data_IF_855697109066
#
_entry.id   IF_855697109066
#
_cell.length_a   1.000
_cell.length_b   1.000
_cell.length_c   1.000
_cell.angle_alpha   90.00
_cell.angle_beta   90.00
_cell.angle_gamma   90.00
#
_symmetry.space_group_name_H-M   'P 1'
#
loop_
_entity.id
_entity.type
_entity.pdbx_description
1 polymer ?
#
# COMPACT_ATOMS: atom_id res chain seq x y z
N UNK A 1 13.54 5.63 9.45
CA UNK A 1 12.47 5.43 8.74
C UNK A 1 11.68 6.63 8.05
N UNK A 2 11.06 6.16 6.68
CA UNK A 2 10.18 7.17 5.93
C UNK A 2 8.75 6.61 5.82
N UNK A 3 7.95 6.51 5.38
CA UNK A 3 6.55 6.34 4.92
C UNK A 3 6.20 6.66 3.52
N UNK A 4 5.64 5.65 2.80
CA UNK A 4 5.65 6.11 1.24
C UNK A 4 4.59 5.48 0.64
N UNK A 5 3.35 5.83 0.75
CA UNK A 5 2.29 5.79 0.28
C UNK A 5 2.02 5.94 -1.35
N UNK A 6 1.84 5.24 -2.02
CA UNK A 6 1.63 4.79 -3.35
C UNK A 6 0.09 5.08 -4.00
N UNK A 7 -0.07 6.08 -4.80
CA UNK A 7 -1.03 7.19 -5.18
C UNK A 7 -1.90 7.02 -6.77
N UNK A 8 -0.52 7.07 -7.05
CA UNK A 8 -0.09 7.20 -8.42
C UNK A 8 -1.13 6.90 -9.68
N UNK A 9 -1.83 5.86 -9.06
CA UNK A 9 -2.53 4.98 -10.21
C UNK A 9 -3.85 5.47 -10.29
N UNK A 10 -4.67 5.15 -11.62
CA UNK A 10 -6.19 5.77 -12.38
C UNK A 10 -7.37 4.93 -11.44
N UNK A 11 -7.29 3.47 -11.52
CA UNK A 11 -7.96 2.44 -10.16
C UNK A 11 -9.01 2.36 -11.40
N UNK A 12 -8.64 2.15 -12.64
CA UNK A 12 -9.81 2.28 -13.81
C UNK A 12 -11.24 1.43 -13.82
N UNK A 13 -10.66 0.17 -12.82
CA UNK A 13 -12.10 -0.48 -12.65
C UNK A 13 -13.10 -0.15 -11.60
N UNK A 14 -13.03 1.02 -10.68
CA UNK A 14 -13.63 1.48 -9.73
C UNK A 14 -14.16 2.96 -9.93
N UNK A 15 -12.92 3.28 -10.75
CA UNK A 15 -12.92 4.73 -11.11
C UNK A 15 -14.16 5.48 -12.41
N UNK A 16 -14.80 4.02 -12.81
CA UNK A 16 -15.78 4.06 -13.51
C UNK A 16 -16.95 3.91 -13.01
N UNK A 17 -17.39 3.56 -11.65
CA UNK A 17 -18.23 3.72 -10.48
C UNK A 17 -18.85 4.65 -9.95
N UNK A 18 -17.36 5.42 -9.07
CA UNK A 18 -17.10 6.14 -8.07
C UNK A 18 -16.63 7.86 -9.02
N UNK A 19 -15.85 7.70 -9.89
CA UNK A 19 -15.60 8.77 -10.60
C UNK A 19 -13.98 9.52 -9.71
N UNK A 20 -13.55 8.98 -8.81
CA UNK A 20 -12.54 9.46 -7.70
C UNK A 20 -11.45 8.51 -7.44
N UNK A 21 -10.29 9.11 -7.09
CA UNK A 21 -9.29 7.89 -7.00
C UNK A 21 -10.13 6.98 -5.32
N UNK A 22 -9.10 5.83 -5.65
CA UNK A 22 -9.65 4.79 -4.44
C UNK A 22 -8.88 5.17 -3.42
N UNK A 23 -7.92 5.91 -3.08
CA UNK A 23 -7.42 6.86 -1.99
C UNK A 23 -8.15 7.46 -1.28
N UNK A 24 -9.16 8.46 -2.15
CA UNK A 24 -10.06 9.44 -1.73
C UNK A 24 -11.23 9.05 -1.42
N UNK A 25 -11.60 7.36 -1.54
CA UNK A 25 -12.92 6.90 -1.04
C UNK A 25 -13.11 6.90 0.46
N UNK A 26 -14.68 7.60 1.26
CA UNK A 26 -14.53 7.94 2.66
C UNK A 26 -14.88 6.71 3.10
N UNK A 27 -14.00 6.45 4.33
CA UNK A 27 -14.37 5.04 5.43
C UNK A 27 -15.05 6.15 6.34
N UNK A 28 -16.22 6.45 6.83
CA UNK A 28 -17.06 7.38 7.20
C UNK A 28 -16.72 8.77 7.00
N UNK A 29 -16.13 9.47 8.44
CA UNK A 29 -15.55 10.81 8.33
C UNK A 29 -14.57 10.63 7.41
N UNK A 30 -13.07 10.01 7.35
CA UNK A 30 -12.03 10.48 6.82
C UNK A 30 -12.24 9.33 5.27
N UNK A 31 -11.15 9.83 4.55
CA UNK A 31 -10.94 9.36 2.83
C UNK A 31 -10.10 7.64 3.64
N UNK A 32 -9.45 6.95 2.50
CA UNK A 32 -8.91 5.73 3.05
C UNK A 32 -7.56 6.26 3.15
N UNK A 33 -6.53 6.94 2.86
CA UNK A 33 -5.46 7.67 2.45
C UNK A 33 -5.56 8.33 3.87
N UNK A 34 -6.11 9.10 4.41
CA UNK A 34 -6.04 9.73 5.77
C UNK A 34 -5.95 9.10 6.67
N UNK A 35 -6.83 7.95 6.48
CA UNK A 35 -6.69 6.87 8.13
C UNK A 35 -5.60 6.27 7.53
N UNK A 36 -4.95 5.95 6.73
CA UNK A 36 -3.63 5.58 6.53
C UNK A 36 -2.72 6.15 6.93
N UNK A 37 -2.35 7.49 6.87
CA UNK A 37 -1.47 8.50 7.39
C UNK A 37 -2.14 9.13 8.81
N UNK A 38 -3.18 8.92 9.32
CA UNK A 38 -3.36 8.97 10.85
C UNK A 38 -3.25 7.77 11.91
N UNK A 39 -2.60 6.56 10.94
CA UNK A 39 -2.19 5.56 11.66
C UNK A 39 -0.66 5.56 11.94
N UNK A 40 0.64 6.33 11.32
CA UNK A 40 1.65 6.85 11.29
C UNK A 40 1.90 7.38 12.83
N UNK A 41 2.61 6.94 13.28
CA UNK A 41 2.94 7.73 14.90
C UNK A 41 3.25 9.50 14.12
N UNK A 42 3.13 10.46 15.22
CA UNK A 42 2.93 11.57 15.19
C UNK A 42 4.78 12.36 14.84
N UNK A 43 5.84 11.77 15.62
CA UNK A 43 6.38 11.81 15.12
C UNK A 43 7.59 11.28 13.84
N UNK A 44 6.75 10.54 12.75
CA UNK A 44 7.18 10.09 11.63
C UNK A 44 6.42 10.73 10.46
N UNK A 45 5.10 11.89 10.61
CA UNK A 45 4.47 12.22 9.51
C UNK A 45 4.99 13.24 8.71
N UNK A 46 5.96 14.03 9.15
CA UNK A 46 6.63 14.77 8.33
C UNK A 46 7.52 14.05 7.53
N UNK A 47 8.05 12.61 7.73
CA UNK A 47 8.91 11.75 6.70
C UNK A 47 8.22 10.87 6.12
N UNK A 48 6.62 11.37 6.29
CA UNK A 48 5.96 10.82 4.75
C UNK A 48 5.21 11.42 3.36
N UNK A 49 6.08 10.31 2.45
CA UNK A 49 5.60 10.87 1.03
C UNK A 49 4.81 9.96 0.25
N UNK A 50 3.95 10.80 -0.57
CA UNK A 50 2.57 10.34 -1.39
C UNK A 50 3.39 10.71 -2.42
N UNK A 51 2.95 8.89 -3.35
CA UNK A 51 3.69 9.48 -4.49
C UNK A 51 2.37 9.32 -5.22
N UNK A 52 2.22 10.43 -6.03
CA UNK A 52 0.46 10.82 -6.79
C UNK A 52 0.86 11.01 -8.21
N UNK A 53 0.02 11.01 -9.05
CA UNK A 53 -0.11 10.56 -10.24
C UNK A 53 -1.24 10.99 -10.68
N UNK A 54 -2.19 10.02 -11.39
CA UNK A 54 -3.69 10.91 -11.78
C UNK A 54 -4.34 11.42 -10.65
N UNK A 55 -5.40 12.51 -10.77
CA UNK A 55 -5.48 13.44 -10.11
C UNK A 55 -4.71 13.95 -8.34
N UNK A 56 -3.63 14.28 -8.80
CA UNK A 56 -2.80 14.56 -7.92
C UNK A 56 -3.04 15.83 -7.58
N UNK A 57 -3.62 16.44 -7.83
CA UNK A 57 -4.20 17.60 -7.07
C UNK A 57 -5.43 17.69 -6.11
N UNK A 58 -6.16 16.83 -6.16
CA UNK A 58 -7.13 16.24 -5.46
C UNK A 58 -6.75 15.38 -4.09
N UNK A 59 -5.59 14.38 -4.35
CA UNK A 59 -5.04 14.15 -3.43
C UNK A 59 -4.15 14.73 -2.30
N UNK A 60 -3.48 16.05 -3.18
CA UNK A 60 -3.06 17.06 -2.19
C UNK A 60 -4.07 17.83 -1.48
N UNK A 61 -5.20 18.59 -2.17
CA UNK A 61 -6.43 19.06 -1.28
C UNK A 61 -6.94 18.60 -0.36
N UNK A 62 -6.62 17.05 -0.24
CA UNK A 62 -7.22 16.36 0.85
C UNK A 62 -6.42 16.25 1.96
N UNK A 63 -5.53 15.86 1.54
CA UNK A 63 -3.79 15.32 2.74
C UNK A 63 -3.38 16.39 2.99
N UNK A 64 -3.25 17.95 2.71
CA UNK A 64 -2.28 18.93 3.04
C UNK A 64 -2.46 19.47 4.41
N UNK A 65 -3.30 19.12 5.44
CA UNK A 65 -3.53 19.40 6.60
C UNK A 65 -2.47 18.59 7.38
N UNK A 66 -2.09 17.77 7.23
CA UNK A 66 -1.30 16.78 7.08
C UNK A 66 0.40 16.83 7.32
N UNK A 67 0.71 17.91 6.10
CA UNK A 67 2.10 18.93 6.38
C UNK A 67 2.81 17.37 5.90
N UNK A 68 2.99 17.20 4.91
CA UNK A 68 4.01 15.82 4.70
C UNK A 68 4.26 15.89 2.89
N UNK A 69 4.93 15.13 2.51
CA UNK A 69 5.63 15.34 1.30
C UNK A 69 4.94 14.75 0.52
N UNK A 70 5.22 15.35 -1.04
CA UNK A 70 4.23 14.82 -2.84
C UNK A 70 5.82 14.57 -3.18
N UNK A 71 5.19 13.44 -4.20
CA UNK A 71 6.69 13.08 -5.22
C UNK A 71 5.00 12.53 -6.74
N UNK A 72 5.64 13.23 -7.67
CA UNK A 72 4.52 13.13 -8.82
C UNK A 72 5.32 12.03 -9.65
N UNK A 73 4.28 11.02 -9.90
CA UNK A 73 5.03 10.07 -10.83
C UNK A 73 3.99 10.99 -12.44
N UNK A 74 4.98 11.42 -13.11
CA UNK A 74 4.38 12.04 -14.06
C UNK A 74 4.00 11.26 -15.62
N UNK A 75 4.58 10.15 -15.86
CA UNK A 75 3.88 9.02 -16.47
C UNK A 75 3.38 7.94 -15.90
N UNK A 76 2.69 8.34 -15.22
CA UNK A 76 1.89 7.11 -14.52
C UNK A 76 0.38 6.48 -15.75
N UNK A 77 0.26 6.89 -16.22
CA UNK A 77 0.13 6.18 -17.36
C UNK A 77 0.29 4.87 -18.20
N UNK A 78 2.13 5.08 -18.62
CA UNK A 78 2.71 3.79 -18.97
C UNK A 78 3.42 3.37 -18.08
N UNK A 79 3.73 3.54 -16.67
CA UNK A 79 4.29 3.28 -16.26
C UNK A 79 3.19 2.05 -14.30
N UNK A 80 4.53 1.66 -14.52
CA UNK A 80 3.43 0.03 -13.44
C UNK A 80 3.82 0.92 -11.57
N UNK A 81 3.34 0.19 -10.39
CA UNK A 81 3.95 0.56 -9.60
C UNK A 81 5.36 0.70 -9.12
N UNK A 82 5.83 -0.42 -9.51
CA UNK A 82 7.16 -0.78 -9.01
C UNK A 82 8.20 0.79 -9.68
N UNK A 83 7.26 1.45 -10.72
CA UNK A 83 8.55 2.46 -10.85
C UNK A 83 8.04 3.80 -10.13
N UNK A 84 6.97 4.03 -9.42
CA UNK A 84 6.37 5.01 -8.33
C UNK A 84 7.11 5.06 -7.31
N UNK A 85 7.34 3.19 -7.00
CA UNK A 85 8.39 3.17 -5.70
C UNK A 85 9.77 3.50 -5.80
N UNK A 86 10.45 3.32 -7.14
CA UNK A 86 11.90 3.60 -7.60
C UNK A 86 11.91 5.46 -7.28
N UNK A 87 10.74 6.18 -7.75
CA UNK A 87 10.71 7.59 -7.70
C UNK A 87 11.19 7.88 -6.18
N UNK A 88 10.67 7.41 -5.40
CA UNK A 88 10.75 7.33 -3.70
C UNK A 88 12.09 7.40 -3.66
N UNK A 89 12.68 5.84 -3.92
CA UNK A 89 13.58 5.32 -3.14
C UNK A 89 14.99 6.01 -3.93
N UNK A 90 14.61 6.63 -5.14
CA UNK A 90 15.87 7.80 -5.63
C UNK A 90 15.98 9.00 -4.67
N UNK A 91 14.86 9.59 -4.25
CA UNK A 91 15.39 10.98 -3.07
C UNK A 91 15.48 10.57 -1.82
N UNK A 92 14.81 9.58 -1.33
CA UNK A 92 14.67 8.96 0.16
C UNK A 92 15.88 8.07 0.28
N UNK A 93 17.33 8.44 1.53
CA UNK A 93 18.06 7.89 1.63
C UNK A 93 18.17 7.22 2.99
N UNK A 94 17.15 6.55 2.94
CA UNK A 94 16.40 5.95 4.52
C UNK A 94 16.06 4.38 4.48
N UNK A 95 15.79 3.95 5.40
CA UNK A 95 14.76 2.81 5.81
C UNK A 95 13.21 3.42 5.26
N UNK A 96 12.63 2.14 4.23
CA UNK A 96 11.61 2.46 3.20
C UNK A 96 10.65 1.85 4.23
N UNK A 97 8.79 2.02 5.06
CA UNK A 97 8.14 1.62 4.76
C UNK A 97 7.01 2.32 3.81
N UNK A 98 6.85 1.17 2.94
CA UNK A 98 6.00 1.72 1.36
C UNK A 98 4.43 0.78 1.63
N UNK A 99 3.74 1.46 0.96
CA UNK A 99 2.35 0.88 1.02
C UNK A 99 1.16 1.01 0.10
N UNK A 100 0.69 0.41 -0.47
CA UNK A 100 -0.66 0.64 -1.08
C UNK A 100 -1.28 1.18 -0.53
N UNK A 101 -2.38 2.24 -1.12
CA UNK A 101 -3.59 3.07 -0.75
C UNK A 101 -4.59 2.90 -1.07
N UNK A 102 -4.55 1.52 -1.04
CA UNK A 102 -6.35 0.99 -1.70
C UNK A 102 -6.62 -0.14 -0.83
N UNK A 103 -5.98 -0.16 0.52
CA UNK A 103 -5.66 -1.46 1.51
C UNK A 103 -6.11 -0.64 3.07
N UNK A 104 -6.33 -1.21 4.30
CA UNK A 104 -6.75 -0.88 5.22
C UNK A 104 -6.23 -1.45 6.28
N UNK A 105 -5.26 -1.07 7.33
CA UNK A 105 -4.90 -2.38 8.30
C UNK A 105 -4.59 -1.56 9.60
N UNK A 106 -4.48 -2.12 10.42
CA UNK A 106 -4.27 -1.53 11.72
C UNK A 106 -3.21 -0.91 12.01
N UNK A 107 -2.97 -0.19 13.17
CA UNK A 107 -1.96 0.64 13.54
C UNK A 107 -0.72 0.28 13.96
N UNK A 108 -1.15 -0.79 14.34
CA UNK A 108 -0.12 -2.09 15.78
C UNK A 108 0.56 -3.02 14.16
N UNK A 109 0.88 -2.97 13.17
CA UNK A 109 0.89 -3.65 12.13
C UNK A 109 2.64 -2.38 11.93
N UNK A 110 2.48 -0.99 11.71
CA UNK A 110 3.19 -0.18 12.11
C UNK A 110 3.81 0.34 12.87
N UNK A 111 3.62 0.08 14.18
CA UNK A 111 4.39 0.17 15.31
C UNK A 111 5.20 -1.30 15.13
N UNK A 112 4.50 -2.25 14.71
CA UNK A 112 5.59 -3.66 15.15
C UNK A 112 6.70 -3.55 13.70
N UNK A 113 6.73 -2.86 12.98
CA UNK A 113 7.77 -2.87 11.76
C UNK A 113 8.56 -1.68 12.09
N UNK A 114 8.30 -0.56 12.69
CA UNK A 114 9.25 0.21 13.52
C UNK A 114 9.74 -0.27 14.44
N UNK A 115 9.50 -1.12 15.06
CA UNK A 115 10.09 -1.73 16.20
C UNK A 115 11.33 -2.81 16.36
N UNK A 116 10.71 -3.33 15.09
CA UNK A 116 12.00 -4.86 14.47
C UNK A 116 13.03 -4.20 14.02
N UNK A 117 13.77 -4.71 14.25
CA UNK A 117 15.31 -3.98 13.47
C UNK A 117 15.43 -5.72 12.01
N UNK A 118 14.64 -5.25 10.83
CA UNK A 118 14.99 -5.77 9.82
C UNK A 118 16.27 -5.11 8.65
N UNK A 119 17.01 -6.08 8.64
CA UNK A 119 17.91 -5.94 8.09
C UNK A 119 17.92 -5.92 6.32
N UNK A 120 16.37 -6.30 5.88
CA UNK A 120 16.15 -6.76 4.37
C UNK A 120 14.95 -6.18 4.19
N UNK A 121 14.08 -6.41 3.38
CA UNK A 121 12.88 -6.40 2.77
C UNK A 121 12.01 -7.27 3.77
N UNK A 122 11.04 -6.63 4.35
CA UNK A 122 10.24 -7.08 5.62
C UNK A 122 8.32 -7.49 5.15
N UNK A 123 7.82 -8.25 5.12
CA UNK A 123 6.25 -7.97 3.82
C UNK A 123 5.47 -8.75 5.19
N UNK A 124 4.28 -7.53 5.78
CA UNK A 124 3.67 -7.95 6.87
C UNK A 124 2.60 -9.16 6.16
N UNK A 125 2.49 -10.13 7.01
CA UNK A 125 1.66 -11.25 6.30
C UNK A 125 0.04 -11.41 6.73
N UNK A 126 -0.62 -11.19 6.11
CA UNK A 126 -2.46 -11.69 6.42
C UNK A 126 -2.26 -13.39 6.75
N UNK A 127 -2.34 -13.91 7.35
CA UNK A 127 -2.72 -15.05 7.74
C UNK A 127 -4.05 -15.94 7.57
N UNK A 128 -5.22 -14.67 8.12
CA UNK A 128 -6.51 -14.89 8.25
C UNK A 128 -6.66 -14.47 6.56
N UNK A 129 -6.15 -14.23 5.53
CA UNK A 129 -7.10 -13.95 3.94
C UNK A 129 -7.75 -14.18 3.41
N UNK A 130 -7.97 -15.79 3.59
CA UNK A 130 -9.21 -16.71 3.23
C UNK A 130 -10.58 -16.33 3.38
N UNK A 131 -10.35 -15.79 5.02
CA UNK A 131 -11.76 -14.99 5.42
C UNK A 131 -11.99 -13.62 4.20
N UNK A 132 -11.10 -12.75 3.90
CA UNK A 132 -11.02 -11.50 3.27
C UNK A 132 -11.76 -11.66 1.65
N UNK A 133 -11.01 -12.65 1.36
CA UNK A 133 -11.65 -13.41 -0.28
C UNK A 133 -12.72 -13.92 -0.24
N UNK A 134 -13.26 -14.37 0.67
CA UNK A 134 -14.80 -15.79 0.62
C UNK A 134 -15.55 -14.05 0.79
N UNK A 135 -15.38 -12.94 1.91
CA UNK A 135 -15.69 -11.84 1.85
C UNK A 135 -16.29 -10.89 0.47
N UNK A 136 -15.09 -10.50 -0.05
CA UNK A 136 -15.21 -10.00 -1.41
C UNK A 136 -16.03 -10.72 -2.40
N UNK A 137 -16.03 -11.88 -2.23
CA UNK A 137 -16.48 -12.76 -3.50
C UNK A 137 -16.18 -12.77 -5.30
N UNK A 138 -14.71 -12.88 -4.98
CA UNK A 138 -14.06 -13.06 -5.99
C UNK A 138 -13.58 -14.56 -5.77
N UNK A 139 -13.12 -14.75 -7.49
CA UNK A 139 -12.31 -16.30 -7.20
C UNK A 139 -11.15 -16.13 -6.86
N UNK A 140 -10.97 -16.99 -5.47
CA UNK A 140 -9.95 -16.85 -5.04
C UNK A 140 -8.59 -16.93 -6.39
N UNK A 141 -8.18 -17.85 -7.19
CA UNK A 141 -7.10 -18.19 -7.63
C UNK A 141 -6.83 -17.31 -8.85
N UNK A 142 -8.30 -16.17 -9.42
CA UNK A 142 -8.10 -15.32 -10.07
C UNK A 142 -7.38 -13.74 -9.15
N UNK A 143 -7.87 -13.56 -7.73
CA UNK A 143 -7.32 -12.40 -7.34
C UNK A 143 -6.25 -12.22 -6.56
N UNK A 144 -5.51 -13.69 -5.72
CA UNK A 144 -4.75 -14.08 -4.64
C UNK A 144 -3.40 -13.92 -5.71
N UNK A 145 -1.96 -14.20 -5.15
CA UNK A 145 -1.00 -14.61 -5.39
C UNK A 145 -0.58 -16.24 -4.41
N UNK A 146 0.70 -16.42 -4.81
CA UNK A 146 1.51 -17.50 -4.23
C UNK A 146 2.22 -16.50 -3.00
N UNK A 147 1.87 -17.35 -1.85
CA UNK A 147 3.05 -16.52 -0.59
C UNK A 147 3.24 -17.59 0.03
N UNK A 148 4.85 -18.43 0.39
CA UNK A 148 5.22 -19.14 1.37
C UNK A 148 6.31 -18.72 1.64
N UNK A 149 6.51 -19.30 2.79
CA UNK A 149 7.21 -18.40 4.09
C UNK A 149 7.82 -19.91 4.80
N UNK A 150 8.97 -20.01 5.31
CA UNK A 150 9.25 -20.68 6.66
C UNK A 150 10.32 -20.22 7.46
N UNK A 151 10.29 -20.40 8.54
CA UNK A 151 10.53 -19.73 9.79
C UNK A 151 11.27 -18.21 9.74
N UNK A 152 10.29 -17.62 9.39
CA UNK A 152 9.80 -16.11 8.87
C UNK A 152 10.61 -15.60 7.85
N UNK A 153 11.12 -16.47 7.07
CA UNK A 153 11.85 -16.26 5.63
C UNK A 153 10.70 -16.41 4.37
N UNK A 154 10.42 -15.56 3.68
CA UNK A 154 9.84 -15.40 2.88
C UNK A 154 10.63 -16.26 1.55
N UNK A 155 10.15 -17.31 0.65
CA UNK A 155 10.43 -18.20 0.13
C UNK A 155 9.95 -18.04 -1.30
N UNK A 156 8.15 -17.54 -1.31
CA UNK A 156 7.88 -17.40 -2.56
C UNK A 156 6.63 -16.26 -2.89
N UNK A 157 6.94 -15.53 -3.78
CA UNK A 157 5.42 -14.27 -3.44
C UNK A 157 5.17 -13.73 -4.77
N UNK A 158 4.01 -13.39 -5.08
CA UNK A 158 3.51 -12.63 -6.78
C UNK A 158 3.25 -13.54 -7.46
N UNK A 159 3.47 -15.08 -7.82
CA UNK A 159 2.86 -15.92 -8.96
C UNK A 159 1.39 -15.92 -8.88
N UNK A 160 1.23 -16.93 -10.20
CA UNK A 160 -0.22 -17.08 -10.20
C UNK A 160 -0.51 -18.52 -9.74
N UNK A 161 -1.71 -18.16 -8.92
CA UNK A 161 -1.62 -19.74 -8.14
C UNK A 161 -1.84 -20.87 -8.88
N UNK A 162 -1.37 -22.03 -9.00
CA UNK A 162 -1.51 -23.31 -9.94
C UNK A 162 -2.05 -24.29 -8.58
N UNK A 163 -1.11 -24.08 -7.53
CA UNK A 163 -1.36 -24.98 -6.10
C UNK A 163 -1.81 -24.02 -5.06
N UNK A 164 -2.91 -24.43 -4.36
CA UNK A 164 -3.47 -23.85 -2.92
C UNK A 164 -2.77 -23.96 -2.12
N UNK A 165 -1.89 -25.15 -2.01
CA UNK A 165 -1.12 -25.42 -0.55
C UNK A 165 0.34 -24.22 -0.69
N UNK A 166 0.70 -23.57 -1.87
CA UNK A 166 1.69 -22.47 -2.09
C UNK A 166 0.93 -20.84 -1.55
N UNK A 167 -0.12 -20.77 -0.88
CA UNK A 167 -0.90 -20.15 -0.41
C UNK A 167 -1.14 -19.93 1.04
N UNK A 168 0.07 -19.28 1.88
CA UNK A 168 -0.05 -19.42 3.57
C UNK A 168 -0.13 -18.51 4.02
N UNK A 169 -0.51 -17.24 2.85
CA UNK A 169 -1.21 -15.56 3.65
C UNK A 169 -1.08 -15.27 2.18
N UNK A 170 -1.59 -13.15 2.66
CA UNK A 170 -1.56 -12.88 1.35
C UNK A 170 -1.28 -11.60 2.17
N UNK A 171 -0.68 -9.95 1.24
CA UNK A 171 0.37 -9.49 1.81
C UNK A 171 -0.45 -7.61 1.59
#
# INVERSE_FOLDING_TARGET
MNFVFLAAGKGTRIFKKIKTNKCLIKLQKNTIIEKLIENIPINYRQKTTIVTGFNHTNIIKATKKYKINYLQNRDYKNTEMLHSLCLALEKIDDDIFFSYTDIIYDKIIIKKMIKKNHKDICVPININWKKVWIQRGTDIKEDAETLRYKNGKLLEIGEKIKDMKKVQGQF
#
